data_IF_899212652512
#
_entry.id   IF_899212652512
#
_cell.length_a   1.000
_cell.length_b   1.000
_cell.length_c   1.000
_cell.angle_alpha   90.00
_cell.angle_beta   90.00
_cell.angle_gamma   90.00
#
_symmetry.space_group_name_H-M   'P 1'
#
loop_
_entity.id
_entity.type
_entity.pdbx_description
1 polymer ?
#
# COMPACT_ATOMS: atom_id res chain seq x y z
N UNK A 1 10.39 -3.79 -65.03
CA UNK A 1 9.76 -2.68 -65.58
C UNK A 1 8.55 -2.02 -64.68
N UNK A 2 8.69 -0.73 -64.38
CA UNK A 2 8.95 0.16 -65.09
C UNK A 2 7.97 1.26 -65.45
N UNK A 3 7.76 2.29 -64.56
CA UNK A 3 7.17 3.64 -64.24
C UNK A 3 5.92 3.97 -65.07
N UNK A 4 5.35 4.74 -64.64
CA UNK A 4 5.81 6.04 -64.10
C UNK A 4 4.42 6.50 -62.92
N UNK A 5 4.90 7.02 -62.00
CA UNK A 5 3.97 8.80 -61.27
C UNK A 5 3.96 9.79 -62.14
N UNK A 6 2.85 10.82 -61.86
CA UNK A 6 3.19 11.97 -62.31
C UNK A 6 2.29 12.50 -63.16
N UNK A 7 1.49 13.94 -62.82
CA UNK A 7 1.84 15.36 -62.51
C UNK A 7 0.70 15.96 -62.71
N UNK A 8 0.58 16.67 -61.42
CA UNK A 8 -0.15 18.41 -61.87
C UNK A 8 -0.56 18.95 -62.69
N UNK A 9 -1.59 19.33 -62.44
CA UNK A 9 -2.28 21.16 -62.25
C UNK A 9 -2.83 21.37 -63.96
N UNK A 10 -3.95 21.92 -63.07
CA UNK A 10 -4.29 23.74 -62.93
C UNK A 10 -5.48 23.89 -64.33
N UNK A 11 -6.67 24.98 -63.97
CA UNK A 11 -7.46 25.62 -64.82
C UNK A 11 -9.06 25.09 -65.38
N UNK A 12 -9.61 25.76 -64.99
CA UNK A 12 -10.90 26.54 -65.37
C UNK A 12 -11.64 27.10 -66.19
N UNK A 13 -12.69 27.23 -66.43
CA UNK A 13 -13.76 27.76 -66.95
C UNK A 13 -14.98 27.21 -66.48
N UNK A 14 -15.94 28.04 -65.17
CA UNK A 14 -16.91 29.25 -64.88
C UNK A 14 -17.73 29.71 -65.91
N UNK A 15 -18.90 28.66 -65.57
CA UNK A 15 -20.29 29.69 -65.90
C UNK A 15 -21.34 29.30 -64.24
N UNK A 16 -21.47 29.95 -63.67
CA UNK A 16 -22.03 31.68 -63.76
C UNK A 16 -23.44 31.94 -63.94
N UNK A 17 -24.24 31.58 -62.91
CA UNK A 17 -25.64 32.64 -62.47
C UNK A 17 -25.79 32.48 -60.73
N UNK A 18 -25.64 33.54 -60.27
CA UNK A 18 -26.14 34.13 -59.02
C UNK A 18 -27.91 34.24 -59.43
N UNK A 19 -28.72 34.29 -58.39
CA UNK A 19 -28.83 35.21 -57.22
C UNK A 19 -30.24 34.42 -56.48
N UNK A 20 -30.49 34.86 -54.88
CA UNK A 20 -30.06 35.41 -53.96
C UNK A 20 -30.45 35.45 -52.70
N UNK A 21 -30.24 36.21 -51.87
CA UNK A 21 -29.96 36.73 -50.74
C UNK A 21 -31.06 36.41 -49.79
N UNK A 22 -30.77 35.81 -48.62
CA UNK A 22 -30.84 36.81 -46.81
C UNK A 22 -30.67 36.01 -45.95
N UNK A 23 -29.93 36.28 -45.03
CA UNK A 23 -29.89 35.77 -44.05
C UNK A 23 -30.57 35.89 -42.89
N UNK A 24 -31.07 35.49 -41.52
CA UNK A 24 -31.60 36.07 -40.53
C UNK A 24 -30.85 35.44 -39.46
N UNK A 25 -30.00 36.20 -38.48
CA UNK A 25 -29.15 36.01 -37.63
C UNK A 25 -29.60 35.04 -35.78
N UNK A 26 -28.68 34.72 -34.97
CA UNK A 26 -29.57 33.34 -34.34
C UNK A 26 -30.48 34.24 -32.93
N UNK A 27 -31.03 33.00 -32.75
CA UNK A 27 -32.04 33.06 -32.06
C UNK A 27 -31.90 33.18 -30.24
N UNK A 28 -32.33 34.23 -29.56
CA UNK A 28 -32.51 34.28 -28.11
C UNK A 28 -33.81 33.58 -27.90
N UNK A 29 -34.06 32.76 -26.61
CA UNK A 29 -35.25 32.42 -25.84
C UNK A 29 -35.79 33.22 -25.42
N UNK A 30 -36.60 33.89 -25.42
CA UNK A 30 -37.62 34.76 -24.59
C UNK A 30 -38.60 33.72 -23.50
N UNK A 31 -38.43 34.18 -22.27
CA UNK A 31 -39.24 33.60 -21.48
C UNK A 31 -40.79 34.42 -21.37
N UNK A 32 -41.87 33.84 -21.31
CA UNK A 32 -42.72 34.97 -21.43
C UNK A 32 -43.45 35.19 -19.58
N UNK A 33 -43.29 36.35 -19.75
CA UNK A 33 -43.64 37.17 -18.47
C UNK A 33 -45.30 37.17 -18.34
N UNK A 34 -46.60 36.82 -18.05
CA UNK A 34 -47.66 37.04 -17.96
C UNK A 34 -48.27 37.50 -16.69
N UNK A 35 -48.84 38.93 -16.81
CA UNK A 35 -49.41 39.77 -15.93
C UNK A 35 -49.84 39.92 -14.84
N UNK A 36 -49.52 40.53 -13.69
CA UNK A 36 -50.42 41.17 -12.86
C UNK A 36 -50.43 42.39 -12.62
N UNK A 37 -51.21 43.51 -13.37
CA UNK A 37 -50.82 44.78 -13.04
C UNK A 37 -51.31 45.62 -11.27
N UNK A 38 -50.78 46.47 -11.37
CA UNK A 38 -50.57 47.34 -9.79
C UNK A 38 -51.57 47.76 -9.14
N UNK A 39 -52.05 48.15 -8.17
CA UNK A 39 -52.51 49.04 -7.39
C UNK A 39 -51.46 50.15 -6.11
N UNK A 40 -52.02 51.29 -6.85
CA UNK A 40 -51.49 52.67 -6.36
C UNK A 40 -51.07 52.58 -5.16
N UNK A 41 -49.72 53.45 -4.56
CA UNK A 41 -48.85 54.42 -4.04
C UNK A 41 -49.36 54.77 -2.55
N UNK A 42 -48.34 54.95 -2.16
CA UNK A 42 -47.55 55.99 -0.89
C UNK A 42 -46.55 56.57 -1.05
N UNK A 43 -46.26 57.98 -0.69
CA UNK A 43 -45.23 58.74 -0.88
C UNK A 43 -44.08 58.22 0.28
N UNK A 44 -42.76 58.57 -0.26
CA UNK A 44 -41.53 58.94 0.90
C UNK A 44 -40.30 59.55 0.24
N UNK A 45 -40.48 60.67 -0.32
CA UNK A 45 -38.69 61.46 0.11
C UNK A 45 -37.66 61.04 -0.06
N UNK A 46 -37.37 62.03 -1.10
CA UNK A 46 -35.19 61.84 -1.53
C UNK A 46 -34.51 62.07 -0.31
N UNK A 47 -33.93 61.61 -0.20
CA UNK A 47 -32.22 61.64 0.28
C UNK A 47 -31.02 61.29 0.13
N UNK A 48 -30.06 61.83 -0.77
CA UNK A 48 -29.23 61.41 -1.29
C UNK A 48 -27.59 61.42 -0.12
N UNK A 49 -27.49 60.21 -0.10
CA UNK A 49 -26.09 60.20 0.79
C UNK A 49 -25.03 59.14 -0.31
N UNK A 50 -23.94 60.06 -1.09
CA UNK A 50 -22.44 59.28 -1.58
C UNK A 50 -22.59 58.41 -0.45
N UNK A 51 -21.99 57.06 -0.85
CA UNK A 51 -21.40 56.25 0.29
C UNK A 51 -19.84 55.92 -0.62
N UNK A 52 -18.76 56.27 -0.18
CA UNK A 52 -17.83 56.12 -0.77
C UNK A 52 -17.00 54.69 -0.89
N UNK A 53 -16.32 54.03 -2.02
CA UNK A 53 -16.10 53.26 -2.09
C UNK A 53 -15.49 52.17 -0.96
N UNK A 54 -16.12 51.31 -0.55
CA UNK A 54 -15.71 50.50 0.41
C UNK A 54 -14.07 49.41 0.09
N UNK A 55 -13.19 49.74 1.21
CA UNK A 55 -12.22 48.54 0.98
C UNK A 55 -12.45 47.32 0.53
N UNK A 56 -12.10 47.40 -0.25
CA UNK A 56 -11.65 45.83 -1.01
C UNK A 56 -10.34 45.08 -0.22
N UNK A 57 -10.65 44.01 0.77
CA UNK A 57 -9.65 43.53 1.55
C UNK A 57 -8.61 42.83 0.30
N UNK A 58 -7.55 42.67 -0.05
CA UNK A 58 -6.57 42.00 -0.68
C UNK A 58 -6.86 40.37 -0.66
N UNK A 59 -6.90 40.25 -1.88
CA UNK A 59 -6.71 38.59 -1.77
C UNK A 59 -5.83 38.22 -0.56
N UNK A 60 -6.31 37.56 -0.21
CA UNK A 60 -5.39 36.65 1.25
C UNK A 60 -4.27 36.15 0.22
N UNK A 61 -2.46 36.44 0.41
CA UNK A 61 -1.55 35.41 -0.37
C UNK A 61 -2.04 34.26 -0.36
N UNK A 62 -2.31 33.18 -1.12
CA UNK A 62 -2.40 31.73 -1.11
C UNK A 62 -1.77 31.69 -0.52
N UNK A 63 -1.79 30.77 0.94
CA UNK A 63 -1.02 29.90 1.69
C UNK A 63 0.05 28.82 1.23
N UNK A 64 1.36 29.34 1.23
CA UNK A 64 2.17 28.27 0.68
C UNK A 64 2.00 27.20 1.32
N UNK A 65 1.47 25.72 0.48
CA UNK A 65 1.00 24.99 0.85
C UNK A 65 2.94 24.56 1.31
N UNK A 66 3.25 24.16 2.52
CA UNK A 66 3.99 23.15 2.63
C UNK A 66 3.98 21.72 2.83
N UNK A 67 5.20 20.88 2.77
CA UNK A 67 4.93 19.44 2.64
C UNK A 67 5.17 19.06 4.35
N UNK A 68 4.53 17.91 4.68
CA UNK A 68 4.54 17.57 5.70
C UNK A 68 6.02 17.31 6.29
N UNK A 69 7.03 16.84 4.88
CA UNK A 69 8.90 16.63 5.28
C UNK A 69 9.55 18.19 4.67
N UNK A 70 9.05 19.30 4.75
CA UNK A 70 9.60 20.90 4.18
C UNK A 70 9.95 21.25 6.03
N UNK A 71 10.73 21.77 6.07
CA UNK A 71 11.14 22.96 7.46
C UNK A 71 10.31 24.01 7.05
N UNK A 72 9.65 24.59 7.94
CA UNK A 72 8.45 25.93 8.16
C UNK A 72 9.54 27.01 8.34
N UNK A 73 9.59 27.93 7.52
CA UNK A 73 10.46 29.37 8.42
C UNK A 73 10.00 29.25 9.43
N UNK A 74 10.76 29.92 10.51
CA UNK A 74 10.10 30.56 12.00
C UNK A 74 9.20 31.52 11.63
N UNK A 75 7.60 31.28 12.47
CA UNK A 75 6.70 31.87 12.03
C UNK A 75 7.25 33.60 12.75
N UNK A 76 7.52 34.22 12.01
CA UNK A 76 7.48 35.71 12.81
C UNK A 76 6.70 36.03 14.15
N UNK A 77 7.42 36.33 14.76
CA UNK A 77 6.17 36.85 16.10
C UNK A 77 5.12 37.33 15.76
N UNK A 78 3.27 37.22 15.41
CA UNK A 78 2.31 37.83 15.34
C UNK A 78 2.46 39.17 16.22
N UNK A 79 2.97 40.41 15.37
CA UNK A 79 2.44 41.71 16.08
C UNK A 79 1.11 42.07 16.33
N UNK A 80 1.05 41.87 18.04
CA UNK A 80 -0.48 41.93 18.46
C UNK A 80 -0.58 43.37 17.52
N UNK A 81 -1.19 43.89 16.82
CA UNK A 81 -1.72 45.13 16.66
C UNK A 81 -2.93 45.67 17.22
N UNK A 82 -2.22 46.61 18.54
CA UNK A 82 -3.16 47.15 19.09
C UNK A 82 -4.12 48.31 18.78
N UNK A 83 -4.57 48.35 18.01
CA UNK A 83 -5.48 49.69 17.69
C UNK A 83 -6.93 49.45 16.65
N UNK A 84 -8.17 49.56 17.60
CA UNK A 84 -9.63 50.14 16.80
C UNK A 84 -10.46 49.69 18.51
N UNK A 85 -11.11 50.67 18.86
CA UNK A 85 -11.68 51.10 19.47
C UNK A 85 -13.33 50.48 19.51
N UNK A 86 -13.80 49.59 20.43
CA UNK A 86 -15.10 49.44 19.86
C UNK A 86 -16.31 50.46 20.74
N UNK A 87 -17.42 50.49 19.78
CA UNK A 87 -18.47 51.46 19.56
C UNK A 87 -19.38 50.90 21.34
N UNK A 88 -19.78 51.83 22.20
CA UNK A 88 -20.56 51.60 23.03
C UNK A 88 -21.79 51.69 22.76
N UNK A 89 -23.02 50.71 23.50
CA UNK A 89 -24.10 50.58 23.76
C UNK A 89 -24.45 49.19 23.64
N UNK A 90 -25.31 48.62 24.76
CA UNK A 90 -26.16 49.45 25.88
C UNK A 90 -26.17 48.51 26.86
N UNK A 91 -26.49 48.74 28.28
CA UNK A 91 -26.65 47.96 29.56
C UNK A 91 -27.64 47.18 29.14
N UNK A 92 -27.70 46.09 29.38
CA UNK A 92 -29.28 45.28 29.90
C UNK A 92 -28.40 44.37 31.46
N UNK A 93 -29.24 44.39 32.55
CA UNK A 93 -29.31 44.43 33.68
C UNK A 93 -29.29 42.64 33.73
N UNK A 94 -28.74 41.85 34.47
CA UNK A 94 -28.66 40.85 34.87
C UNK A 94 -30.13 40.36 36.38
N UNK A 95 -30.80 39.41 35.79
CA UNK A 95 -31.68 38.91 36.72
C UNK A 95 -30.84 38.19 37.69
N UNK A 96 -31.31 38.17 39.34
CA UNK A 96 -31.09 37.65 40.32
C UNK A 96 -31.22 36.59 39.97
N UNK A 97 -30.50 35.31 40.02
CA UNK A 97 -30.56 33.94 40.47
C UNK A 97 -30.85 33.80 41.84
N UNK A 98 -31.66 32.42 41.85
CA UNK A 98 -32.16 32.00 43.06
C UNK A 98 -30.74 30.91 43.58
N UNK A 99 -29.97 31.20 45.10
CA UNK A 99 -29.07 30.82 45.83
C UNK A 99 -30.26 29.47 45.91
N UNK A 100 -29.95 28.51 46.09
CA UNK A 100 -30.43 27.08 46.50
C UNK A 100 -29.18 26.53 47.46
N UNK A 101 -29.41 26.78 48.87
CA UNK A 101 -29.17 26.09 49.63
C UNK A 101 -28.62 24.85 49.94
N UNK A 102 -27.32 24.36 49.66
CA UNK A 102 -27.29 23.10 50.06
C UNK A 102 -26.79 22.90 51.61
N UNK A 103 -28.00 22.25 51.80
CA UNK A 103 -27.78 21.61 53.55
C UNK A 103 -26.80 20.69 53.67
N UNK A 104 -25.46 20.63 54.38
CA UNK A 104 -24.56 20.18 55.05
C UNK A 104 -24.83 19.30 56.32
N UNK A 105 -25.27 17.99 55.67
CA UNK A 105 -25.15 16.63 56.90
C UNK A 105 -23.56 16.27 56.98
N UNK A 106 -23.20 16.75 58.08
CA UNK A 106 -22.37 15.95 58.77
C UNK A 106 -22.40 14.67 59.48
N UNK A 107 -21.64 13.50 58.73
CA UNK A 107 -21.26 12.43 59.12
C UNK A 107 -20.06 11.97 58.10
N UNK A 108 -19.25 11.74 59.38
CA UNK A 108 -17.46 11.24 59.27
C UNK A 108 -17.30 9.94 58.70
N UNK A 109 -16.40 9.92 57.57
CA UNK A 109 -15.05 9.33 57.41
C UNK A 109 -14.25 9.44 56.66
N UNK A 110 -13.16 9.68 57.07
CA UNK A 110 -11.36 10.06 56.51
C UNK A 110 -10.88 8.93 55.59
N UNK A 111 -11.32 8.35 54.77
CA UNK A 111 -10.23 7.61 54.02
C UNK A 111 -9.26 8.27 53.46
N UNK A 112 -8.34 7.75 53.88
CA UNK A 112 -6.51 8.37 53.09
C UNK A 112 -6.28 7.39 52.38
N UNK A 113 -6.32 8.51 51.34
CA UNK A 113 -5.63 7.71 49.96
C UNK A 113 -3.67 7.59 50.31
N UNK A 114 -3.46 6.18 49.76
CA UNK A 114 -1.90 6.35 50.58
C UNK A 114 -1.26 6.97 48.65
N UNK A 115 -0.28 7.12 49.08
CA UNK A 115 0.68 7.97 47.98
C UNK A 115 0.58 6.47 46.53
N UNK A 116 0.71 7.65 45.76
CA UNK A 116 1.14 6.94 44.56
C UNK A 116 3.07 6.64 44.42
N UNK A 117 3.16 5.16 44.03
CA UNK A 117 4.28 5.08 44.36
C UNK A 117 4.98 4.91 42.51
N UNK A 118 6.45 6.08 42.61
CA UNK A 118 6.99 6.51 41.28
C UNK A 118 7.07 4.91 40.49
N UNK A 119 6.65 4.81 38.96
CA UNK A 119 6.41 3.95 38.15
C UNK A 119 8.26 4.12 38.12
N UNK A 120 8.76 2.85 37.41
CA UNK A 120 10.21 2.11 37.10
C UNK A 120 9.78 2.81 35.59
N UNK A 121 11.37 3.89 35.71
CA UNK A 121 11.59 4.04 34.57
C UNK A 121 12.39 3.28 33.80
N UNK A 122 11.06 3.03 32.44
CA UNK A 122 11.97 2.28 31.54
C UNK A 122 13.01 3.06 31.17
N UNK A 123 14.46 2.00 30.53
CA UNK A 123 15.00 2.90 29.93
C UNK A 123 14.78 3.37 28.28
N UNK A 124 14.70 4.60 28.10
CA UNK A 124 14.41 4.99 26.63
C UNK A 124 15.58 4.80 25.80
N UNK A 125 14.75 3.82 25.08
CA UNK A 125 15.38 3.32 23.50
C UNK A 125 16.36 4.39 22.76
N UNK A 126 17.60 4.06 23.05
CA UNK A 126 19.04 4.77 22.13
C UNK A 126 18.82 5.50 21.54
N UNK A 127 18.88 7.03 21.18
CA UNK A 127 18.66 7.46 20.28
C UNK A 127 18.96 7.18 18.97
N UNK A 128 18.39 6.96 17.52
CA UNK A 128 19.12 6.88 16.42
C UNK A 128 20.32 7.38 15.73
N UNK A 129 21.38 6.92 15.61
CA UNK A 129 22.52 7.48 15.49
C UNK A 129 22.40 8.16 13.94
N UNK A 130 22.31 9.80 13.85
CA UNK A 130 22.86 9.89 12.37
C UNK A 130 23.40 8.94 11.51
N UNK A 131 23.04 8.76 10.51
CA UNK A 131 23.11 7.37 9.19
C UNK A 131 23.96 8.96 8.45
N UNK A 132 25.21 9.47 9.17
CA UNK A 132 25.92 10.20 8.05
C UNK A 132 26.87 9.99 6.40
N UNK A 133 25.36 10.36 5.67
CA UNK A 133 25.93 9.58 4.44
C UNK A 133 25.86 8.33 3.97
N UNK A 134 24.70 7.45 4.10
CA UNK A 134 24.02 6.42 3.82
C UNK A 134 24.78 6.41 2.50
N UNK A 135 25.21 5.30 1.94
CA UNK A 135 25.19 4.53 0.45
C UNK A 135 24.45 4.27 -0.18
N UNK A 136 22.94 4.00 0.15
CA UNK A 136 21.72 3.46 -0.04
C UNK A 136 20.74 4.36 0.19
N UNK A 137 19.81 5.31 -0.40
CA UNK A 137 18.91 5.92 -0.25
C UNK A 137 17.76 5.14 -1.00
N UNK A 138 16.40 5.34 -0.37
CA UNK A 138 15.38 4.46 0.04
C UNK A 138 14.34 5.43 -0.27
N UNK A 139 13.44 6.06 -1.35
CA UNK A 139 12.38 6.64 -1.18
C UNK A 139 11.36 6.39 -1.35
N UNK A 140 10.50 6.28 -0.37
CA UNK A 140 8.88 5.88 -0.60
C UNK A 140 8.13 6.57 -0.74
N UNK A 141 7.02 6.27 -2.06
CA UNK A 141 6.02 7.65 -2.41
C UNK A 141 4.38 6.96 -2.03
N UNK A 142 3.93 7.65 -1.74
CA UNK A 142 2.05 7.53 -2.16
C UNK A 142 1.46 7.66 -0.76
N UNK A 143 0.39 7.05 -0.77
CA UNK A 143 -0.54 7.52 0.54
C UNK A 143 -0.17 7.13 1.82
N UNK A 144 -1.24 7.02 2.52
CA UNK A 144 -1.09 6.55 4.21
C UNK A 144 -0.58 5.46 4.30
N UNK A 145 -1.02 4.28 3.54
CA UNK A 145 0.10 3.11 3.88
C UNK A 145 1.07 2.97 3.63
N UNK A 146 1.61 4.11 2.05
CA UNK A 146 3.10 4.09 2.34
C UNK A 146 3.88 4.72 3.17
N UNK A 147 2.84 5.57 4.31
CA UNK A 147 3.68 5.76 5.27
C UNK A 147 3.99 4.96 5.78
N UNK A 148 2.76 4.29 6.32
CA UNK A 148 3.16 3.38 7.65
C UNK A 148 4.32 1.91 6.78
N UNK A 149 4.32 1.67 5.60
CA UNK A 149 5.26 1.19 5.14
C UNK A 149 6.44 1.33 5.15
N UNK A 150 6.52 3.02 5.17
CA UNK A 150 8.23 3.28 5.36
C UNK A 150 8.87 3.27 6.99
N UNK A 151 7.83 3.25 7.38
CA UNK A 151 8.19 3.02 8.96
C UNK A 151 8.48 1.87 9.11
N UNK A 152 7.82 0.90 8.52
CA UNK A 152 8.37 -0.16 8.55
C UNK A 152 9.66 -0.49 8.19
N UNK A 153 9.68 -0.07 7.06
CA UNK A 153 11.33 -0.08 6.46
C UNK A 153 12.03 0.41 7.21
N UNK A 154 11.97 1.39 7.79
CA UNK A 154 12.81 2.30 9.08
C UNK A 154 13.24 1.52 10.24
N UNK A 155 11.99 0.76 10.87
CA UNK A 155 12.79 -0.40 11.79
C UNK A 155 13.24 -1.73 10.73
N UNK A 156 13.29 -1.85 9.40
CA UNK A 156 13.91 -3.08 9.35
C UNK A 156 15.31 -2.41 9.14
N UNK A 157 15.52 -1.26 8.24
CA UNK A 157 17.25 -0.91 8.26
C UNK A 157 17.60 -0.21 9.78
N UNK A 158 17.34 -0.16 11.12
CA UNK A 158 17.54 0.85 11.81
C UNK A 158 19.02 0.24 12.36
N UNK A 159 19.40 -0.86 12.49
CA UNK A 159 20.77 -1.30 12.32
C UNK A 159 21.61 -1.32 11.33
N UNK A 160 21.16 -0.71 10.26
CA UNK A 160 21.85 -0.72 8.79
C UNK A 160 22.20 0.94 8.54
N UNK A 161 23.66 1.34 8.97
CA UNK A 161 23.91 2.36 8.63
C UNK A 161 24.09 2.95 7.68
N UNK A 162 23.97 2.30 6.40
CA UNK A 162 24.26 2.41 4.83
C UNK A 162 23.15 2.43 4.17
N UNK A 163 22.28 2.46 4.87
CA UNK A 163 20.55 2.68 4.30
C UNK A 163 19.97 3.64 4.87
N UNK A 164 19.68 4.93 3.95
CA UNK A 164 18.58 5.58 4.80
C UNK A 164 17.01 5.50 4.07
N UNK A 165 16.13 5.07 4.56
CA UNK A 165 14.54 5.20 4.04
C UNK A 165 14.08 6.62 4.38
N UNK A 166 13.68 7.34 3.32
CA UNK A 166 12.98 8.55 2.87
C UNK A 166 11.74 8.32 2.50
N UNK A 167 10.62 9.04 3.88
CA UNK A 167 9.24 8.89 3.20
C UNK A 167 9.11 10.11 3.03
N UNK A 168 8.16 9.93 1.55
CA UNK A 168 7.39 11.02 0.63
C UNK A 168 5.94 10.55 0.68
N UNK A 169 5.43 10.40 1.63
CA UNK A 169 4.09 10.19 1.92
C UNK A 169 2.72 11.05 2.04
N UNK A 170 1.44 11.43 1.69
CA UNK A 170 0.80 12.20 1.38
C UNK A 170 -0.41 11.06 1.40
N UNK A 171 -0.78 11.57 2.76
CA UNK A 171 -1.87 10.38 3.64
C UNK A 171 -3.65 10.29 2.84
N UNK A 172 -4.08 11.29 2.27
CA UNK A 172 -4.86 11.69 1.45
C UNK A 172 -4.90 11.11 0.06
N UNK A 173 -3.98 11.48 -0.80
CA UNK A 173 -3.73 11.45 -1.68
C UNK A 173 -3.60 9.85 -2.67
N UNK A 174 -3.57 9.96 -3.88
CA UNK A 174 -3.67 8.91 -5.08
C UNK A 174 -3.56 9.43 -6.28
N UNK A 175 -3.43 8.41 -7.18
CA UNK A 175 -3.71 8.55 -8.77
C UNK A 175 -4.49 9.33 -8.99
N UNK A 176 -5.76 9.62 -8.60
CA UNK A 176 -6.88 10.18 -9.46
C UNK A 176 -7.08 11.53 -8.81
N UNK A 177 -6.49 12.18 -7.90
CA UNK A 177 -6.58 13.49 -7.40
C UNK A 177 -5.27 14.21 -7.54
N UNK A 178 -5.17 15.20 -8.90
CA UNK A 178 -3.99 15.78 -9.22
C UNK A 178 -3.64 16.96 -8.45
N UNK A 179 -5.18 16.82 -8.10
CA UNK A 179 -5.28 18.42 -7.23
C UNK A 179 -4.36 18.08 -5.92
N UNK A 180 -4.49 17.10 -4.95
CA UNK A 180 -4.44 16.62 -3.70
C UNK A 180 -2.56 16.28 -3.86
N UNK A 181 -1.85 15.65 -4.84
CA UNK A 181 -0.69 14.94 -5.18
C UNK A 181 -0.78 14.69 -6.65
N UNK A 182 -0.16 15.33 -7.66
CA UNK A 182 0.40 15.04 -8.79
C UNK A 182 1.43 14.52 -8.28
N UNK A 183 1.49 13.27 -8.08
CA UNK A 183 2.95 11.88 -8.18
C UNK A 183 3.60 11.68 -8.67
N UNK A 184 3.77 11.93 -10.31
CA UNK A 184 4.46 11.95 -11.51
C UNK A 184 5.60 13.49 -11.26
N UNK A 185 4.67 14.41 -11.00
CA UNK A 185 5.76 15.86 -10.59
C UNK A 185 6.17 15.95 -9.44
N UNK A 186 5.69 15.22 -8.62
CA UNK A 186 6.05 15.04 -7.22
C UNK A 186 7.46 14.34 -7.04
N UNK A 187 7.31 13.45 -7.62
CA UNK A 187 8.71 12.50 -7.77
C UNK A 187 9.68 12.99 -8.56
N UNK A 188 9.24 13.70 -9.97
CA UNK A 188 10.24 14.11 -10.40
C UNK A 188 11.04 15.40 -9.82
N UNK A 189 10.23 16.51 -9.37
CA UNK A 189 11.06 17.28 -8.68
C UNK A 189 11.45 16.77 -7.40
N UNK A 190 11.07 16.02 -7.03
CA UNK A 190 12.29 15.44 -5.42
C UNK A 190 13.72 14.65 -6.10
N UNK A 191 13.03 13.70 -7.10
CA UNK A 191 14.84 12.93 -7.86
C UNK A 191 15.64 13.95 -8.00
N UNK A 192 15.27 14.84 -8.81
CA UNK A 192 16.17 16.69 -9.65
C UNK A 192 16.98 17.11 -8.62
N UNK A 193 16.24 16.82 -7.04
CA UNK A 193 17.04 17.71 -5.53
C UNK A 193 17.44 16.42 -4.89
N UNK A 194 17.60 15.12 -5.06
CA UNK A 194 17.98 14.37 -4.14
C UNK A 194 18.71 13.10 -5.62
N UNK A 195 19.51 13.25 -6.16
CA UNK A 195 20.53 12.35 -6.98
C UNK A 195 21.34 11.34 -6.58
N UNK A 196 20.77 11.48 -5.45
CA UNK A 196 21.11 9.65 -4.28
C UNK A 196 20.51 9.29 -3.81
N UNK A 197 19.17 9.04 -4.58
CA UNK A 197 18.23 8.02 -4.10
C UNK A 197 18.36 6.73 -5.49
N UNK A 198 18.82 5.31 -4.57
CA UNK A 198 18.70 4.31 -4.74
C UNK A 198 17.78 3.67 -5.69
N UNK A 199 16.64 3.52 -4.52
CA UNK A 199 15.75 2.90 -5.53
C UNK A 199 14.39 4.30 -4.85
N UNK A 200 13.21 3.37 -5.58
CA UNK A 200 12.09 3.85 -5.39
C UNK A 200 11.02 2.91 -4.66
N UNK A 201 10.43 3.03 -3.71
CA UNK A 201 9.19 2.02 -3.14
C UNK A 201 8.19 2.66 -3.31
N UNK A 202 6.90 2.47 -3.93
CA UNK A 202 5.93 3.58 -4.14
C UNK A 202 4.59 1.83 -3.79
N UNK A 203 4.11 2.76 -3.09
CA UNK A 203 2.15 2.46 -2.25
C UNK A 203 1.13 3.30 -2.53
N UNK A 204 0.37 2.61 -3.44
CA UNK A 204 -0.40 3.77 -3.49
C UNK A 204 -2.13 2.96 -4.03
N UNK A 205 -3.06 4.21 -3.90
CA UNK A 205 -4.13 3.04 -4.24
C UNK A 205 -5.44 3.20 -2.97
N UNK A 206 -5.26 2.87 -1.86
CA UNK A 206 -6.36 2.93 -0.85
C UNK A 206 -7.27 4.00 -1.38
N UNK A 207 -7.48 5.29 -2.06
CA UNK A 207 -8.05 6.45 -2.02
C UNK A 207 -8.12 6.68 -3.23
N UNK A 208 -8.24 5.54 -4.87
CA UNK A 208 -8.57 5.67 -5.80
C UNK A 208 -9.73 5.81 -6.20
N UNK A 209 -10.62 4.88 -5.57
CA UNK A 209 -11.96 4.09 -5.67
C UNK A 209 -12.70 5.61 -6.57
N UNK A 210 -11.77 6.76 -6.96
CA UNK A 210 -13.01 7.92 -7.44
C UNK A 210 -12.50 8.02 -8.68
N UNK A 211 -13.73 9.00 -9.29
CA UNK A 211 -14.39 9.10 -10.97
C UNK A 211 -13.06 9.67 -11.34
N UNK A 212 -12.64 9.36 -12.11
CA UNK A 212 -11.83 10.27 -13.23
C UNK A 212 -12.24 11.14 -14.08
N UNK A 213 -11.52 12.41 -14.17
CA UNK A 213 -11.92 12.96 -15.46
C UNK A 213 -11.64 12.49 -17.01
N UNK A 214 -12.49 12.61 -17.73
CA UNK A 214 -11.72 12.88 -19.29
C UNK A 214 -12.43 14.00 -20.20
N UNK A 215 -11.85 15.10 -20.02
CA UNK A 215 -11.95 16.46 -20.41
C UNK A 215 -13.41 17.04 -19.56
N UNK A 216 -14.37 16.84 -20.14
CA UNK A 216 -15.38 17.25 -19.31
C UNK A 216 -16.64 16.16 -18.80
N UNK A 217 -16.29 15.23 -19.05
CA UNK A 217 -16.89 13.82 -19.21
C UNK A 217 -15.83 13.50 -17.36
N UNK A 218 -17.21 13.07 -16.30
CA UNK A 218 -16.77 12.17 -15.32
C UNK A 218 -17.13 10.63 -15.96
N UNK A 219 -16.10 10.03 -15.43
CA UNK A 219 -16.10 8.88 -15.92
C UNK A 219 -15.97 7.66 -14.25
N UNK A 220 -16.45 6.95 -14.45
CA UNK A 220 -16.96 5.94 -13.64
C UNK A 220 -16.08 5.16 -13.06
N UNK A 221 -15.39 4.84 -12.19
CA UNK A 221 -14.31 3.81 -10.70
C UNK A 221 -14.87 2.51 -11.51
N UNK A 222 -13.19 2.26 -12.58
CA UNK A 222 -12.98 0.83 -12.79
C UNK A 222 -14.10 0.51 -13.77
N UNK A 223 -14.54 1.58 -14.80
CA UNK A 223 -15.43 1.42 -15.73
C UNK A 223 -13.62 0.98 -17.16
N UNK A 224 -14.05 0.45 -18.06
CA UNK A 224 -13.01 0.38 -19.22
C UNK A 224 -12.52 1.52 -19.36
N UNK A 225 -12.96 2.46 -19.59
CA UNK A 225 -12.56 3.98 -19.67
C UNK A 225 -12.02 4.62 -18.87
N UNK A 226 -12.19 4.25 -17.34
CA UNK A 226 -11.12 4.63 -16.64
C UNK A 226 -10.29 4.08 -16.27
N UNK A 227 -10.01 2.56 -15.93
CA UNK A 227 -9.24 1.46 -16.09
C UNK A 227 -7.64 2.03 -17.43
N UNK A 228 -8.39 2.89 -18.53
CA UNK A 228 -7.53 3.00 -19.63
C UNK A 228 -6.76 4.21 -19.26
N UNK A 229 -7.45 5.51 -18.38
CA UNK A 229 -6.71 6.32 -18.04
C UNK A 229 -6.12 6.43 -16.61
N UNK A 230 -6.56 5.36 -16.08
CA UNK A 230 -5.52 4.88 -14.74
C UNK A 230 -4.23 4.46 -15.27
N UNK A 231 -4.81 3.42 -15.82
CA UNK A 231 -3.04 3.10 -16.54
C UNK A 231 -2.28 4.01 -16.79
N UNK A 232 -2.81 5.09 -17.45
CA UNK A 232 -2.07 6.21 -18.54
C UNK A 232 -1.15 6.81 -17.00
N UNK A 233 -1.82 7.36 -16.04
CA UNK A 233 -1.32 7.47 -14.91
C UNK A 233 -0.65 6.45 -14.06
N UNK A 234 -0.38 5.29 -14.14
CA UNK A 234 0.81 4.77 -13.54
C UNK A 234 1.62 4.52 -14.68
N UNK A 235 1.65 4.81 -15.49
CA UNK A 235 2.58 4.55 -16.56
C UNK A 235 3.49 6.23 -16.25
N UNK A 236 2.82 7.61 -16.31
CA UNK A 236 3.54 8.47 -15.92
C UNK A 236 4.30 8.70 -15.17
N UNK A 237 3.82 7.83 -13.34
CA UNK A 237 4.33 7.59 -12.44
C UNK A 237 5.63 7.06 -12.64
N UNK A 238 5.49 6.02 -13.30
CA UNK A 238 6.49 5.08 -13.64
C UNK A 238 7.73 5.02 -14.28
N UNK A 239 6.91 5.86 -15.68
CA UNK A 239 8.14 6.68 -16.28
C UNK A 239 9.21 7.74 -15.59
N UNK A 240 8.67 7.87 -15.10
CA UNK A 240 9.60 9.52 -14.20
C UNK A 240 10.72 8.78 -13.54
N UNK A 241 10.66 7.42 -12.40
CA UNK A 241 11.91 6.70 -12.27
C UNK A 241 12.45 5.83 -13.62
N UNK A 242 12.18 5.43 -14.44
CA UNK A 242 13.19 4.69 -15.74
C UNK A 242 13.77 5.42 -16.19
N UNK A 243 13.12 7.25 -16.52
CA UNK A 243 13.83 8.55 -17.52
C UNK A 243 15.45 8.52 -16.39
N UNK A 244 15.01 8.38 -15.07
CA UNK A 244 16.06 8.40 -13.71
C UNK A 244 17.01 7.77 -13.71
N UNK A 245 16.73 6.35 -14.25
CA UNK A 245 17.21 5.14 -14.41
C UNK A 245 17.25 4.60 -12.52
N UNK A 246 15.92 4.94 -12.20
CA UNK A 246 15.51 4.37 -10.12
C UNK A 246 15.04 3.66 -10.35
N UNK A 247 15.79 2.21 -10.04
CA UNK A 247 14.55 0.86 -9.71
C UNK A 247 13.36 1.24 -9.14
N UNK A 248 12.58 0.79 -9.72
CA UNK A 248 10.76 0.83 -8.62
C UNK A 248 10.56 -0.23 -8.29
N UNK A 249 10.44 -0.62 -6.86
CA UNK A 249 9.36 -1.68 -6.09
C UNK A 249 8.20 -0.89 -5.71
N UNK A 250 7.04 -1.65 -6.42
CA UNK A 250 5.76 -0.89 -5.96
C UNK A 250 5.11 -2.00 -4.94
N UNK A 251 4.52 -2.50 -4.12
CA UNK A 251 4.00 -2.52 -3.37
C UNK A 251 2.29 -2.78 -3.16
N UNK A 252 2.09 -3.96 -3.70
CA UNK A 252 0.41 -3.81 -4.13
C UNK A 252 -0.68 -3.71 -2.73
N UNK A 253 -1.21 -3.02 -2.69
CA UNK A 253 -2.44 -2.54 -1.41
C UNK A 253 -2.46 -3.81 -0.99
N UNK A 254 -3.01 -3.89 0.43
CA UNK A 254 -3.68 -5.00 0.84
C UNK A 254 -4.99 -5.61 1.30
N UNK A 255 -5.82 -6.54 1.36
CA UNK A 255 -7.34 -6.33 1.83
C UNK A 255 -7.10 -5.33 2.59
N UNK A 256 -9.27 -5.17 2.54
CA UNK A 256 -9.49 -4.11 3.87
C UNK A 256 -10.93 -4.89 4.24
N UNK A 257 -11.32 -4.22 5.36
CA UNK A 257 -12.36 -4.95 6.38
C UNK A 257 -13.97 -4.60 5.16
N UNK A 258 -13.42 -3.74 4.30
CA UNK A 258 -15.19 -3.71 3.40
C UNK A 258 -14.49 -4.60 2.35
N UNK A 259 -15.56 -5.32 1.74
CA UNK A 259 -15.34 -6.78 1.15
C UNK A 259 -15.67 -5.80 -0.75
N UNK A 260 -16.15 -4.43 -0.63
CA UNK A 260 -16.58 -3.93 -1.43
C UNK A 260 -15.06 -3.67 -1.97
N UNK A 261 -14.82 -3.12 -1.29
CA UNK A 261 -13.51 -2.08 -0.86
C UNK A 261 -12.47 -3.09 -1.56
N UNK A 262 -11.73 -4.55 -0.71
CA UNK A 262 -11.05 -5.51 -1.26
C UNK A 262 -11.19 -5.95 -2.71
N UNK A 263 -12.12 -5.93 -3.06
CA UNK A 263 -12.44 -6.70 -4.34
C UNK A 263 -12.17 -5.03 -5.83
N UNK A 264 -12.36 -4.29 -5.24
CA UNK A 264 -11.97 -2.90 -6.01
C UNK A 264 -10.00 -3.01 -6.05
N UNK A 265 -9.82 -2.99 -5.12
CA UNK A 265 -8.24 -2.52 -4.96
C UNK A 265 -7.73 -4.32 -5.51
N UNK A 266 -8.53 -5.59 -5.72
CA UNK A 266 -7.83 -6.46 -6.81
C UNK A 266 -7.62 -5.88 -7.58
N UNK A 267 -8.58 -5.05 -8.33
CA UNK A 267 -8.68 -4.96 -9.39
C UNK A 267 -7.92 -3.60 -10.29
N UNK A 268 -7.23 -3.00 -8.95
CA UNK A 268 -5.89 -1.89 -9.01
C UNK A 268 -4.92 -2.64 -9.00
N UNK A 269 -4.64 -3.62 -7.91
CA UNK A 269 -3.19 -4.18 -8.22
C UNK A 269 -2.85 -5.02 -9.20
N UNK A 270 -3.82 -5.82 -9.86
CA UNK A 270 -3.88 -6.28 -10.93
C UNK A 270 -3.38 -4.88 -12.35
N UNK A 271 -4.23 -4.29 -12.42
CA UNK A 271 -3.37 -2.78 -13.02
C UNK A 271 -1.99 -2.50 -12.26
N UNK A 272 -1.35 -2.28 -10.96
CA UNK A 272 0.10 -1.80 -10.94
C UNK A 272 0.44 -3.00 -11.19
N UNK A 273 0.90 -4.73 -10.86
CA UNK A 273 1.18 -5.68 -11.55
C UNK A 273 1.84 -5.55 -12.86
N UNK A 274 0.72 -5.35 -13.69
CA UNK A 274 0.94 -5.40 -15.34
C UNK A 274 1.76 -4.42 -15.20
N UNK A 275 1.26 -2.85 -15.55
CA UNK A 275 1.77 -2.05 -15.77
C UNK A 275 3.61 -2.20 -15.04
N UNK A 276 3.56 -2.39 -13.74
CA UNK A 276 5.20 -2.52 -12.89
C UNK A 276 5.93 -3.62 -13.92
N UNK A 277 5.35 -4.38 -13.99
CA UNK A 277 6.32 -5.71 -14.82
C UNK A 277 6.89 -4.87 -16.18
N UNK A 278 6.06 -4.51 -16.66
CA UNK A 278 6.11 -4.11 -18.61
C UNK A 278 7.50 -2.86 -18.31
N UNK A 279 7.23 -1.91 -17.05
CA UNK A 279 8.34 -0.80 -17.08
C UNK A 279 9.54 -1.75 -16.73
N UNK A 280 9.56 -2.66 -16.18
CA UNK A 280 11.32 -3.38 -15.73
C UNK A 280 11.01 -3.55 -14.48
N UNK A 281 10.23 -3.01 -13.58
CA UNK A 281 9.72 -2.64 -12.21
C UNK A 281 9.18 -4.24 -11.24
N UNK A 282 9.74 -3.92 -10.24
CA UNK A 282 9.61 -5.14 -9.27
C UNK A 282 8.05 -4.75 -8.81
N UNK A 283 7.00 -5.66 -8.83
CA UNK A 283 5.71 -5.88 -7.76
C UNK A 283 5.69 -6.55 -6.97
N UNK A 284 5.26 -5.96 -5.31
CA UNK A 284 5.54 -7.07 -4.70
C UNK A 284 4.16 -7.34 -3.87
N UNK A 285 3.64 -8.90 -3.98
CA UNK A 285 2.48 -9.04 -4.06
C UNK A 285 2.44 -9.16 -2.09
N UNK A 286 2.05 -8.59 -1.30
CA UNK A 286 1.68 -8.16 0.02
C UNK A 286 0.19 -9.32 0.43
N UNK A 287 -0.14 -9.65 -0.63
CA UNK A 287 -2.13 -9.72 -0.27
C UNK A 287 -1.86 -11.15 0.37
N UNK A 288 -1.32 -11.84 0.48
CA UNK A 288 -1.27 -13.49 1.02
C UNK A 288 -1.17 -13.34 2.54
N UNK A 289 -0.44 -12.41 3.03
CA UNK A 289 0.13 -11.58 4.46
C UNK A 289 -0.82 -11.24 5.20
N UNK A 290 -1.81 -10.49 4.69
CA UNK A 290 -3.17 -10.12 5.29
C UNK A 290 -4.79 -10.83 5.10
N UNK A 291 -4.32 -12.17 4.81
CA UNK A 291 -5.96 -12.71 5.09
C UNK A 291 -5.62 -13.50 5.51
N UNK A 292 -7.37 -14.58 6.08
CA UNK A 292 -7.69 -15.44 7.15
C UNK A 292 -6.94 -17.01 6.10
N UNK A 293 -7.46 -18.04 6.47
CA UNK A 293 -7.33 -19.04 5.85
C UNK A 293 -8.21 -19.18 4.71
N UNK A 294 -9.57 -18.29 4.74
CA UNK A 294 -10.47 -18.18 3.75
C UNK A 294 -10.33 -17.17 2.51
N UNK A 295 -8.78 -16.67 2.84
CA UNK A 295 -8.34 -15.70 2.49
C UNK A 295 -9.31 -14.52 1.86
N UNK A 296 -9.98 -14.16 2.99
CA UNK A 296 -10.20 -12.80 3.73
C UNK A 296 -9.57 -12.03 4.46
N UNK A 297 -10.15 -10.39 4.76
CA UNK A 297 -9.31 -9.72 4.99
C UNK A 297 -9.23 -10.25 7.12
N UNK A 298 -7.76 -10.01 7.07
CA UNK A 298 -7.63 -10.54 8.89
C UNK A 298 -6.80 -9.28 9.39
N UNK A 299 -7.84 -8.66 10.35
CA UNK A 299 -7.10 -7.68 11.27
C UNK A 299 -6.13 -8.37 12.66
N UNK A 300 -6.02 -9.81 12.54
CA UNK A 300 -4.81 -10.57 13.31
C UNK A 300 -4.17 -11.32 12.38
N UNK A 301 -3.34 -11.71 12.22
CA UNK A 301 -2.31 -12.53 12.16
C UNK A 301 -0.95 -12.76 12.52
N UNK A 302 -0.21 -13.59 11.97
CA UNK A 302 1.39 -13.79 12.11
C UNK A 302 2.00 -12.71 12.15
N UNK A 303 2.78 -12.25 13.07
CA UNK A 303 4.13 -11.38 12.54
C UNK A 303 5.14 -12.25 12.19
N UNK A 304 6.43 -11.40 11.98
CA UNK A 304 7.86 -11.39 11.68
C UNK A 304 8.30 -13.06 12.39
N UNK A 305 7.96 -13.08 13.45
CA UNK A 305 8.33 -14.03 14.64
C UNK A 305 7.22 -14.94 14.79
N UNK A 306 6.47 -15.07 14.05
CA UNK A 306 5.46 -15.76 13.98
C UNK A 306 4.23 -16.23 14.93
N UNK A 307 4.79 -14.97 15.77
CA UNK A 307 3.00 -14.82 17.00
C UNK A 307 1.90 -13.98 16.53
N UNK A 308 0.95 -14.73 16.99
CA UNK A 308 0.02 -13.45 16.59
C UNK A 308 -0.24 -12.56 16.90
N UNK A 309 -0.10 -11.83 16.14
CA UNK A 309 -0.04 -10.08 16.62
C UNK A 309 -1.18 -9.65 15.58
N UNK A 310 -1.95 -8.18 16.30
CA UNK A 310 -2.86 -7.25 15.53
C UNK A 310 -1.87 -6.50 14.25
N UNK A 311 -2.14 -6.62 13.25
CA UNK A 311 -1.68 -6.53 11.53
C UNK A 311 -2.30 -5.15 11.20
N UNK A 312 -3.66 -4.83 11.59
CA UNK A 312 -4.53 -4.03 11.00
C UNK A 312 -5.36 -2.74 12.36
N UNK A 313 -5.40 -1.36 11.95
CA UNK A 313 -5.68 -0.60 13.12
C UNK A 313 -7.03 -0.99 12.96
N UNK A 314 -8.29 -0.48 14.02
CA UNK A 314 -9.47 -0.73 13.92
C UNK A 314 -10.89 -0.36 12.71
N UNK A 315 -10.09 0.74 12.04
CA UNK A 315 -10.68 1.46 10.82
C UNK A 315 -10.69 -0.02 9.68
N UNK A 316 -10.21 -0.86 9.81
CA UNK A 316 -9.88 -1.67 8.66
C UNK A 316 -9.11 -1.53 7.05
N UNK A 317 -8.25 -0.53 7.26
CA UNK A 317 -7.08 0.09 6.23
C UNK A 317 -5.80 0.40 6.74
N UNK A 318 -5.59 0.72 8.21
CA UNK A 318 -4.42 1.15 8.28
C UNK A 318 -3.83 -0.31 8.88
N UNK A 319 -1.90 -0.13 8.85
CA UNK A 319 -1.32 -0.95 9.42
C UNK A 319 -1.38 -0.60 11.36
N UNK A 320 -1.27 -1.09 11.92
CA UNK A 320 -0.11 -1.36 13.05
C UNK A 320 1.05 -1.27 13.01
N UNK A 321 2.23 -1.07 13.81
CA UNK A 321 3.60 -1.21 13.49
C UNK A 321 3.76 -2.81 13.39
N UNK A 322 3.05 -3.66 14.04
CA UNK A 322 3.19 -5.36 13.27
C UNK A 322 3.02 -5.25 12.02
N UNK A 323 1.91 -4.97 11.57
CA UNK A 323 1.15 -4.81 10.14
C UNK A 323 2.49 -4.37 9.37
N UNK A 324 2.90 -2.67 9.51
CA UNK A 324 3.98 -1.86 8.66
C UNK A 324 5.36 -2.89 8.62
N UNK A 325 6.22 -3.33 9.76
CA UNK A 325 6.51 -4.32 9.80
C UNK A 325 7.01 -5.47 8.79
N UNK A 326 5.67 -6.42 9.01
CA UNK A 326 5.10 -7.16 8.00
C UNK A 326 5.28 -6.67 7.05
N UNK A 327 4.69 -5.59 6.21
CA UNK A 327 4.44 -5.27 4.80
C UNK A 327 5.98 -4.71 4.49
N UNK A 328 6.77 -4.42 5.01
CA UNK A 328 7.69 -3.58 4.74
C UNK A 328 9.33 -4.98 4.81
N UNK A 329 8.81 -6.07 5.15
CA UNK A 329 9.68 -7.24 5.11
C UNK A 329 9.64 -8.05 3.74
N UNK A 330 8.39 -7.69 3.15
CA UNK A 330 8.16 -8.12 1.74
C UNK A 330 8.92 -7.41 0.95
N UNK A 331 8.83 -6.30 1.25
CA UNK A 331 9.49 -5.30 0.32
C UNK A 331 10.75 -5.01 0.40
N UNK A 332 11.55 -5.59 1.81
CA UNK A 332 12.84 -5.15 1.81
C UNK A 332 13.51 -6.91 0.83
N UNK A 333 13.16 -8.09 1.29
CA UNK A 333 13.40 -9.20 0.06
C UNK A 333 13.60 -8.42 -1.36
N UNK A 334 12.66 -7.72 -1.51
CA UNK A 334 13.45 -7.67 -3.35
C UNK A 334 14.16 -6.22 -3.51
N UNK A 335 13.82 -5.69 -2.28
CA UNK A 335 14.63 -4.21 -2.37
C UNK A 335 16.98 -4.93 -2.23
N UNK A 336 16.54 -5.78 -1.03
CA UNK A 336 17.98 -6.65 -1.12
C UNK A 336 18.39 -7.39 -2.28
N UNK A 337 17.61 -7.83 -2.93
CA UNK A 337 17.70 -8.57 -4.03
C UNK A 337 18.67 -7.86 -5.68
N UNK A 338 17.33 -6.69 -5.47
CA UNK A 338 17.88 -5.56 -6.23
C UNK A 338 19.61 -5.10 -5.88
N UNK A 339 19.81 -4.83 -4.29
CA UNK A 339 21.22 -4.02 -3.94
C UNK A 339 22.12 -5.07 -4.44
N UNK A 340 21.85 -6.62 -4.69
CA UNK A 340 22.92 -7.69 -4.55
C UNK A 340 22.65 -7.39 -6.11
N UNK A 341 22.02 -7.66 -7.27
CA UNK A 341 22.01 -7.35 -8.31
C UNK A 341 22.86 -6.58 -8.98
N UNK A 342 22.99 -5.10 -8.03
CA UNK A 342 24.14 -4.32 -8.54
C UNK A 342 25.24 -4.46 -7.77
N UNK A 343 25.37 -4.73 -6.66
CA UNK A 343 26.31 -5.37 -6.21
C UNK A 343 27.71 -6.34 -7.07
N UNK A 344 27.19 -7.04 -7.98
CA UNK A 344 27.67 -7.77 -8.85
C UNK A 344 28.52 -9.31 -7.86
N UNK A 345 27.43 -9.89 -7.09
CA UNK A 345 28.30 -11.43 -6.85
C UNK A 345 26.56 -12.14 -7.03
N UNK A 346 26.35 -12.96 -7.54
CA UNK A 346 25.41 -13.84 -7.18
C UNK A 346 26.09 -14.97 -6.32
N UNK A 347 25.97 -14.87 -4.98
CA UNK A 347 26.24 -16.19 -3.99
C UNK A 347 25.46 -17.39 -4.68
N UNK A 348 25.89 -18.51 -5.39
CA UNK A 348 24.55 -19.51 -4.99
C UNK A 348 24.37 -19.68 -3.94
N UNK A 349 23.42 -20.48 -3.82
CA UNK A 349 22.91 -21.60 -2.81
C UNK A 349 23.84 -22.96 -2.87
N UNK A 350 24.57 -22.85 -1.71
CA UNK A 350 25.85 -24.23 -1.97
C UNK A 350 24.64 -25.35 -2.04
N UNK A 351 24.81 -25.93 -3.56
CA UNK A 351 24.05 -27.04 -3.83
C UNK A 351 24.83 -28.11 -2.84
N UNK A 352 23.79 -28.74 -1.85
CA UNK A 352 23.53 -30.02 -1.29
C UNK A 352 24.21 -30.90 -1.70
N UNK A 353 25.79 -31.12 -1.59
CA UNK A 353 26.96 -31.97 -2.17
C UNK A 353 26.38 -33.38 -2.00
N UNK A 354 25.80 -34.12 -2.61
CA UNK A 354 25.70 -35.27 -2.99
C UNK A 354 26.52 -36.24 -2.14
N UNK A 355 26.24 -37.26 -1.40
CA UNK A 355 26.98 -38.43 -0.50
C UNK A 355 26.56 -39.66 -1.39
N UNK A 356 27.59 -39.78 -2.12
CA UNK A 356 27.37 -41.17 -2.28
C UNK A 356 28.60 -41.99 -1.18
N UNK A 357 28.30 -43.36 -0.76
CA UNK A 357 28.80 -43.88 -0.40
C UNK A 357 30.10 -45.06 -0.05
N UNK A 358 30.77 -44.61 1.01
CA UNK A 358 31.42 -45.70 1.71
C UNK A 358 32.64 -46.87 1.17
N UNK A 359 33.87 -46.70 2.05
CA UNK A 359 34.79 -47.85 1.24
C UNK A 359 35.74 -47.60 2.73
N UNK A 360 36.43 -48.67 3.55
CA UNK A 360 36.44 -49.26 4.64
C UNK A 360 38.07 -48.26 5.43
N UNK A 361 37.88 -49.14 6.60
CA UNK A 361 39.14 -48.37 7.41
C UNK A 361 40.01 -49.06 7.64
N UNK A 362 41.38 -48.45 7.71
CA UNK A 362 42.59 -48.73 8.20
C UNK A 362 43.08 -49.36 9.42
N UNK A 363 43.94 -50.15 9.75
CA UNK A 363 44.15 -51.10 11.29
C UNK A 363 44.78 -49.85 11.88
N UNK A 364 45.10 -49.95 13.71
CA UNK A 364 45.51 -49.62 14.47
C UNK A 364 47.17 -49.99 14.58
N UNK A 365 48.29 -48.56 14.57
CA UNK A 365 48.97 -48.33 14.80
C UNK A 365 49.57 -47.64 15.78
N UNK A 366 50.48 -47.23 16.68
CA UNK A 366 51.17 -46.92 18.12
C UNK A 366 51.32 -45.24 17.97
N UNK A 367 50.72 -44.93 19.09
CA UNK A 367 50.48 -43.38 19.00
C UNK A 367 52.27 -42.95 19.71
N UNK A 368 53.15 -41.78 19.36
CA UNK A 368 53.56 -41.22 20.24
C UNK A 368 53.13 -39.96 20.97
N UNK A 369 53.93 -39.92 22.23
CA UNK A 369 53.31 -39.04 23.40
C UNK A 369 53.78 -37.15 22.85
N UNK A 370 53.24 -36.94 21.60
CA UNK A 370 53.34 -35.81 21.57
C UNK A 370 52.22 -34.66 20.76
N UNK A 371 50.88 -35.58 20.89
CA UNK A 371 49.61 -35.19 20.12
C UNK A 371 48.49 -35.12 21.28
N UNK A 372 48.02 -33.88 21.13
CA UNK A 372 46.86 -33.04 22.09
C UNK A 372 45.86 -33.62 22.21
N UNK A 373 45.34 -34.58 21.15
CA UNK A 373 44.39 -35.15 20.43
C UNK A 373 44.32 -36.66 21.38
N UNK A 374 45.73 -37.02 22.17
CA UNK A 374 45.57 -38.13 22.62
C UNK A 374 45.07 -37.80 24.23
N UNK A 375 45.49 -36.52 24.61
CA UNK A 375 45.40 -35.70 25.93
C UNK A 375 43.51 -35.68 25.98
N UNK A 376 42.84 -35.25 24.78
CA UNK A 376 41.57 -35.54 24.70
C UNK A 376 40.96 -36.05 25.14
N UNK A 377 41.40 -37.28 24.37
CA UNK A 377 40.41 -38.48 24.69
C UNK A 377 40.67 -39.38 26.03
N UNK A 378 41.92 -39.40 26.46
CA UNK A 378 41.56 -39.32 27.82
C UNK A 378 40.97 -37.98 28.98
N UNK A 379 40.59 -37.73 28.75
CA UNK A 379 39.50 -36.48 29.56
C UNK A 379 38.29 -36.88 29.41
N UNK A 380 38.50 -37.39 28.31
CA UNK A 380 36.49 -37.74 27.65
C UNK A 380 36.29 -39.06 28.17
N UNK A 381 37.36 -39.94 28.32
CA UNK A 381 37.28 -41.48 29.13
C UNK A 381 37.00 -41.32 30.98
N UNK A 382 37.37 -39.91 31.60
CA UNK A 382 37.18 -40.22 32.72
C UNK A 382 35.88 -39.49 33.31
N UNK A 383 34.93 -39.03 32.26
CA UNK A 383 33.49 -38.94 32.14
C UNK A 383 32.03 -39.68 32.85
N UNK A 384 31.92 -40.01 34.20
CA UNK A 384 30.67 -41.10 34.51
C UNK A 384 29.45 -40.85 33.61
N UNK A 385 29.42 -42.08 32.77
CA UNK A 385 28.00 -42.03 32.04
C UNK A 385 26.34 -41.67 32.69
N UNK A 386 25.81 -40.66 32.25
CA UNK A 386 24.59 -40.58 32.56
C UNK A 386 23.59 -41.84 31.62
N UNK A 387 22.48 -41.74 32.56
CA UNK A 387 21.38 -43.25 32.57
C UNK A 387 21.16 -42.97 31.46
N UNK A 388 20.41 -44.15 30.39
CA UNK A 388 19.64 -44.36 29.30
C UNK A 388 18.46 -44.17 29.82
N UNK A 389 17.63 -43.13 28.13
CA UNK A 389 16.59 -43.50 28.22
C UNK A 389 15.51 -44.35 28.05
N UNK A 390 14.77 -44.39 28.25
CA UNK A 390 13.41 -45.77 28.11
C UNK A 390 13.13 -45.87 26.67
N UNK A 391 13.25 -46.96 26.07
CA UNK A 391 13.21 -47.75 24.91
C UNK A 391 11.74 -47.00 24.10
N UNK A 392 12.10 -46.98 23.02
CA UNK A 392 11.57 -46.45 22.06
C UNK A 392 10.28 -48.29 21.31
N UNK A 393 9.28 -47.87 21.37
CA UNK A 393 8.01 -49.06 20.84
C UNK A 393 8.58 -48.82 19.42
N UNK A 394 8.97 -50.22 18.75
CA UNK A 394 8.93 -50.57 17.24
C UNK A 394 7.61 -50.04 16.39
N UNK A 395 7.95 -49.26 15.46
CA UNK A 395 6.89 -49.19 14.48
C UNK A 395 6.51 -50.38 13.61
N UNK A 396 5.91 -50.22 12.93
CA UNK A 396 5.02 -51.12 12.28
C UNK A 396 5.66 -50.91 10.66
N UNK A 397 6.29 -51.91 9.89
CA UNK A 397 7.03 -51.72 8.45
C UNK A 397 6.27 -51.59 7.76
N UNK A 398 5.86 -50.55 6.93
CA UNK A 398 5.30 -50.06 5.71
C UNK A 398 6.01 -51.37 4.34
N UNK A 399 4.70 -51.85 3.47
CA UNK A 399 5.30 -52.51 2.73
C UNK A 399 6.16 -51.63 1.57
N UNK A 400 7.04 -51.99 0.99
CA UNK A 400 8.25 -51.71 0.00
C UNK A 400 7.00 -51.08 -1.04
N UNK A 401 5.73 -51.45 -1.25
CA UNK A 401 4.83 -50.54 -2.58
C UNK A 401 3.58 -50.74 -2.41
N UNK A 402 2.65 -49.85 -2.40
CA UNK A 402 1.39 -48.99 -2.63
C UNK A 402 0.97 -50.53 -3.97
N UNK A 403 -0.75 -50.83 -3.84
CA UNK A 403 -1.30 -51.67 -4.67
C UNK A 403 -0.77 -51.44 -5.86
N UNK A 404 -0.43 -52.16 -7.34
CA UNK A 404 -0.97 -51.90 -8.71
C UNK A 404 -1.98 -51.54 -9.23
N UNK A 405 -2.02 -50.27 -9.44
CA UNK A 405 -3.56 -50.25 -10.53
C UNK A 405 -3.66 -49.90 -11.62
N UNK A 406 -4.28 -50.97 -12.67
CA UNK A 406 -3.69 -50.55 -14.28
C UNK A 406 -4.42 -49.75 -14.81
N UNK A 407 -3.77 -49.09 -15.72
CA UNK A 407 -4.44 -48.13 -16.51
C UNK A 407 -4.89 -47.84 -17.33
N UNK A 408 -5.65 -49.30 -17.64
CA UNK A 408 -6.77 -49.67 -18.75
C UNK A 408 -8.36 -49.33 -17.78
N UNK A 409 -8.31 -49.49 -16.45
CA UNK A 409 -9.32 -48.89 -15.13
C UNK A 409 -10.23 -48.27 -15.47
N UNK A 410 -11.42 -48.12 -15.95
CA UNK A 410 -12.21 -47.20 -16.48
C UNK A 410 -12.79 -47.02 -14.42
N UNK A 411 -12.40 -45.77 -14.02
CA UNK A 411 -12.79 -45.05 -13.02
C UNK A 411 -14.30 -44.51 -13.40
N UNK A 412 -14.96 -45.49 -12.01
CA UNK A 412 -16.48 -45.06 -12.29
C UNK A 412 -16.56 -44.44 -11.16
N UNK A 413 -17.58 -43.57 -10.72
CA UNK A 413 -17.85 -43.08 -9.41
C UNK A 413 -18.49 -43.96 -8.80
N UNK A 414 -18.89 -44.16 -6.97
CA UNK A 414 -19.33 -44.72 -6.65
C UNK A 414 -21.04 -44.84 -6.68
N UNK A 415 -21.28 -46.08 -7.50
CA UNK A 415 -22.67 -46.08 -7.69
C UNK A 415 -22.73 -46.11 -9.15
N UNK A 416 -21.61 -46.21 -10.07
CA UNK A 416 -21.98 -46.26 -11.24
C UNK A 416 -22.28 -45.42 -12.25
N UNK A 417 -23.24 -44.62 -11.37
CA UNK A 417 -23.98 -43.30 -12.16
C UNK A 417 -22.91 -42.03 -13.04
N UNK A 418 -23.20 -41.70 -14.24
CA UNK A 418 -23.13 -40.99 -14.94
C UNK A 418 -23.80 -39.70 -14.87
N UNK A 419 -23.09 -38.59 -14.61
CA UNK A 419 -23.39 -36.88 -14.48
C UNK A 419 -24.51 -36.69 -15.49
N UNK A 420 -25.87 -36.87 -15.11
CA UNK A 420 -26.64 -36.05 -16.02
C UNK A 420 -27.18 -34.88 -16.01
N UNK A 421 -26.42 -34.15 -15.45
CA UNK A 421 -26.37 -32.62 -15.68
C UNK A 421 -25.60 -31.51 -15.47
N UNK A 422 -25.51 -30.09 -16.54
CA UNK A 422 -24.66 -29.95 -15.64
C UNK A 422 -24.22 -29.61 -14.48
N UNK A 423 -23.37 -30.00 -14.08
CA UNK A 423 -22.64 -29.43 -12.68
C UNK A 423 -22.76 -28.25 -11.93
N UNK A 424 -23.58 -27.69 -10.51
CA UNK A 424 -23.93 -26.56 -10.21
C UNK A 424 -22.60 -26.13 -10.09
N UNK A 425 -21.88 -25.11 -9.89
CA UNK A 425 -20.44 -24.31 -9.88
C UNK A 425 -21.06 -23.76 -9.01
N UNK A 426 -20.66 -24.15 -8.02
CA UNK A 426 -20.77 -23.08 -6.18
C UNK A 426 -19.22 -22.69 -6.10
N UNK A 427 -19.42 -21.36 -5.18
CA UNK A 427 -18.78 -20.06 -5.40
C UNK A 427 -17.05 -20.75 -5.09
N UNK A 428 -17.24 -21.62 -4.31
CA UNK A 428 -15.75 -22.32 -4.05
C UNK A 428 -15.13 -23.24 -5.69
N UNK A 429 -16.08 -23.65 -6.06
CA UNK A 429 -15.63 -24.67 -7.18
C UNK A 429 -15.56 -24.01 -8.40
N UNK A 430 -16.03 -22.90 -8.50
CA UNK A 430 -15.99 -21.89 -9.92
C UNK A 430 -14.77 -21.16 -9.67
N UNK A 431 -13.98 -20.74 -8.55
CA UNK A 431 -12.92 -20.00 -8.60
C UNK A 431 -11.93 -21.44 -8.64
N UNK A 432 -11.88 -22.08 -8.34
CA UNK A 432 -10.74 -23.38 -9.16
C UNK A 432 -10.74 -23.83 -10.20
N UNK A 433 -11.70 -24.02 -10.71
CA UNK A 433 -12.75 -23.71 -12.17
C UNK A 433 -11.94 -22.86 -12.88
N UNK A 434 -12.22 -21.64 -12.92
CA UNK A 434 -11.17 -20.29 -13.08
C UNK A 434 -9.87 -20.61 -13.36
N UNK A 435 -9.40 -20.45 -12.25
CA UNK A 435 -8.15 -20.24 -12.55
C UNK A 435 -7.25 -21.93 -12.89
N UNK A 436 -7.68 -22.75 -12.83
CA UNK A 436 -7.09 -24.06 -13.52
C UNK A 436 -7.57 -23.95 -15.36
N UNK A 437 -8.69 -23.85 -15.57
CA UNK A 437 -8.80 -24.10 -17.22
C UNK A 437 -8.98 -22.91 -17.80
N UNK A 438 -9.26 -21.95 -17.47
CA UNK A 438 -8.60 -20.32 -18.18
C UNK A 438 -7.45 -19.72 -17.71
N UNK A 439 -7.19 -19.59 -16.64
CA UNK A 439 -5.05 -19.47 -16.26
C UNK A 439 -4.14 -20.11 -16.25
N UNK A 440 -4.45 -21.41 -16.14
CA UNK A 440 -3.70 -22.57 -16.21
C UNK A 440 -3.18 -22.74 -15.57
N UNK A 441 -3.35 -22.13 -14.20
CA UNK A 441 -2.80 -22.41 -12.78
C UNK A 441 -3.56 -23.59 -11.98
N UNK A 442 -2.19 -25.04 -11.47
CA UNK A 442 -2.27 -25.76 -11.50
C UNK A 442 -3.72 -25.44 -9.83
N UNK A 443 -5.11 -26.09 -9.58
CA UNK A 443 -5.09 -26.41 -8.35
C UNK A 443 -4.46 -26.86 -6.91
N UNK A 444 -4.74 -26.16 -5.69
CA UNK A 444 -4.04 -26.11 -4.57
C UNK A 444 -4.02 -27.76 -4.23
N UNK A 445 -2.46 -28.46 -4.01
CA UNK A 445 -2.33 -29.97 -3.72
C UNK A 445 -3.31 -30.43 -2.12
N UNK A 446 -4.17 -31.58 -2.87
CA UNK A 446 -4.84 -32.20 -1.76
C UNK A 446 -4.13 -32.99 -1.10
N UNK A 447 -4.30 -33.64 0.19
CA UNK A 447 -3.58 -34.62 1.25
C UNK A 447 -3.92 -36.11 0.53
N UNK A 448 -2.94 -36.61 -0.29
CA UNK A 448 -3.50 -38.00 -1.18
C UNK A 448 -3.33 -37.87 -2.49
N UNK A 449 -3.21 -36.75 -3.18
CA UNK A 449 -3.52 -36.35 -4.36
C UNK A 449 -1.99 -36.41 -4.96
N UNK A 450 -1.49 -36.79 -6.52
CA UNK A 450 -0.23 -37.03 -6.95
C UNK A 450 0.89 -35.34 -6.92
N UNK A 451 0.09 -34.49 -6.59
CA UNK A 451 0.69 -33.03 -6.93
C UNK A 451 0.88 -32.77 -5.59
N UNK A 452 0.64 -33.19 -4.20
CA UNK A 452 0.76 -32.99 -2.78
C UNK A 452 2.34 -33.41 -2.50
N UNK A 453 3.15 -32.57 -2.60
CA UNK A 453 4.56 -33.13 -2.20
C UNK A 453 4.85 -32.41 -0.72
N UNK A 454 4.12 -32.33 -0.10
CA UNK A 454 3.94 -32.39 1.41
C UNK A 454 4.28 -33.59 2.31
N UNK A 455 5.58 -34.03 2.59
CA UNK A 455 6.53 -34.77 3.84
C UNK A 455 5.18 -34.96 4.78
N UNK A 456 5.04 -35.82 5.11
CA UNK A 456 4.49 -36.01 6.72
C UNK A 456 5.47 -35.37 7.71
N UNK A 457 5.42 -34.70 8.37
CA UNK A 457 6.06 -34.61 9.57
C UNK A 457 6.17 -35.91 10.44
N UNK A 458 7.47 -36.50 10.56
CA UNK A 458 7.06 -37.98 11.49
C UNK A 458 7.12 -36.89 13.19
#
# INVERSE_FOLDING_TARGET
>A
MGWPAGRTLSRLVLWGLLAGLAAPGPAHAQYYDEGYAPRRAAEGAYGYRRRDPGYRPAPEPQRQFYWPWEDRPAAAPQVQDYGQPAPRGAYRTPRPRREREVVHSREGRSVQRPKPRPAPVVARPAAPKPKTDPATQIAVFGDSLAELLGQGLDTVYESSPDVAVIRRAKGDSGLVRKDVVDWPKAAEDYLKTNPKVSYAVVMVGANDRQPLRDGDQSVEPLSERWRTLYRDRVDALLKVFSDRKVPVVWVGEPPMKSDTLSADITSLNEIFRDRVQRAGGVYVDIWPAFVDENNRYAATGPDLEGQQAKLRTADGVHFTQAGARKAAHFADVEIKRLIEAKGGTPTPPEAVAAVSPEAPPPAAGTAKLDDDAAIDRLITAMLPSLPEPPGIPALPVKPAAGPVVPLTRTEVAPNGQLVTGRPRIDRDTGYTLERSLNRGIAPPPQPGRADDFRWPRG
#
